data_IF_263541394748
#
_entry.id   IF_263541394748
#
_cell.length_a   1.000
_cell.length_b   1.000
_cell.length_c   1.000
_cell.angle_alpha   90.00
_cell.angle_beta   90.00
_cell.angle_gamma   90.00
#
_symmetry.space_group_name_H-M   'P 1'
#
loop_
_entity.id
_entity.type
_entity.pdbx_description
1 polymer ?
#
# COMPACT_ATOMS: atom_id res chain seq x y z
N UNK A 1 7.25 10.66 -19.86
CA UNK A 1 7.16 9.91 -18.84
C UNK A 1 5.78 9.66 -18.44
N UNK A 2 4.79 9.74 -18.38
CA UNK A 2 3.81 9.00 -18.07
C UNK A 2 4.05 8.51 -16.92
N UNK A 3 3.99 9.07 -15.64
CA UNK A 3 4.12 8.20 -14.22
C UNK A 3 2.93 7.49 -14.42
N UNK A 4 3.22 5.79 -13.54
CA UNK A 4 1.84 5.27 -13.86
C UNK A 4 1.46 5.31 -12.16
N UNK A 5 0.51 5.32 -12.26
CA UNK A 5 -0.48 5.99 -10.69
C UNK A 5 -0.73 5.02 -9.62
N UNK A 6 -0.46 5.06 -8.46
CA UNK A 6 -0.55 3.92 -7.18
C UNK A 6 -1.85 3.02 -7.50
N UNK A 7 -2.82 3.18 -8.40
CA UNK A 7 -4.34 2.75 -8.54
C UNK A 7 -3.91 2.14 -9.45
N UNK A 8 -3.14 1.91 -10.79
CA UNK A 8 -2.69 1.41 -11.59
C UNK A 8 -1.70 0.27 -11.33
N UNK A 9 -0.70 0.68 -10.78
CA UNK A 9 0.31 -0.61 -9.79
C UNK A 9 -0.58 -1.17 -9.06
N UNK A 10 -1.22 -1.07 -8.80
CA UNK A 10 -2.01 -1.74 -7.36
C UNK A 10 -2.60 -3.28 -7.85
N UNK A 11 -3.37 -2.64 -9.36
CA UNK A 11 -4.10 -3.71 -9.90
C UNK A 11 -2.67 -4.35 -10.61
N UNK A 12 -2.29 -3.85 -11.12
CA UNK A 12 -0.71 -5.01 -11.49
C UNK A 12 -0.51 -5.98 -10.52
N UNK A 13 -0.08 -5.10 -9.69
CA UNK A 13 0.62 -6.46 -8.10
C UNK A 13 -0.97 -7.10 -7.39
N UNK A 14 -1.13 -7.07 -8.15
CA UNK A 14 -2.85 -8.34 -7.78
C UNK A 14 -2.35 -9.45 -8.78
N UNK A 15 -2.77 -8.79 -9.77
CA UNK A 15 -2.57 -10.01 -10.96
C UNK A 15 -1.01 -10.99 -10.97
N UNK A 16 0.07 -10.00 -10.22
CA UNK A 16 1.03 -10.58 -10.89
C UNK A 16 1.32 -11.67 -9.78
N UNK A 17 0.72 -11.33 -8.39
CA UNK A 17 -0.03 -12.07 -7.30
C UNK A 17 -0.38 -13.28 -7.42
N UNK A 18 -1.46 -13.13 -8.49
CA UNK A 18 -2.06 -14.19 -9.06
C UNK A 18 -1.73 -15.15 -9.84
N UNK A 19 -0.38 -14.80 -10.61
CA UNK A 19 0.15 -15.38 -11.61
C UNK A 19 1.28 -16.06 -10.25
N UNK A 20 2.03 -15.62 -9.71
CA UNK A 20 2.94 -15.74 -9.05
C UNK A 20 2.21 -17.07 -7.93
N UNK A 21 1.14 -17.58 -7.84
CA UNK A 21 0.27 -19.14 -7.03
C UNK A 21 0.18 -18.13 -5.91
N UNK A 22 -0.20 -17.02 -5.64
CA UNK A 22 -0.35 -16.80 -4.27
C UNK A 22 -2.08 -17.23 -4.26
N UNK A 23 -2.63 -17.88 -2.55
CA UNK A 23 -3.99 -18.30 -2.37
C UNK A 23 -5.02 -17.37 -2.74
N UNK A 24 -6.00 -17.56 -3.24
CA UNK A 24 -7.48 -16.86 -3.69
C UNK A 24 -7.57 -15.64 -1.75
N UNK A 25 -7.31 -16.18 -0.74
CA UNK A 25 -7.55 -15.51 -0.15
C UNK A 25 -6.52 -14.66 0.58
N UNK A 26 -5.23 -14.89 -0.24
CA UNK A 26 -4.37 -13.59 0.13
C UNK A 26 -4.96 -12.17 -0.85
N UNK A 27 -4.91 -12.60 -1.83
CA UNK A 27 -5.66 -11.81 -2.90
C UNK A 27 -6.60 -10.99 -2.93
N UNK A 28 -7.42 -11.49 -2.24
CA UNK A 28 -8.66 -11.38 -1.87
C UNK A 28 -8.19 -10.12 -0.36
N UNK A 29 -7.29 -10.57 0.49
CA UNK A 29 -6.71 -9.64 1.37
C UNK A 29 -6.44 -8.55 1.17
N UNK A 30 -5.26 -8.85 -0.37
CA UNK A 30 -4.65 -7.40 -0.53
C UNK A 30 -4.99 -6.47 -1.71
N UNK A 31 -6.18 -6.76 -1.78
CA UNK A 31 -6.97 -6.35 -2.97
C UNK A 31 -7.93 -5.54 -2.36
N UNK A 32 -8.72 -5.97 -0.91
CA UNK A 32 -9.08 -4.96 0.68
C UNK A 32 -8.45 -3.82 0.64
N UNK A 33 -7.21 -4.57 1.30
CA UNK A 33 -6.29 -3.16 1.91
C UNK A 33 -5.83 -2.12 0.77
N UNK A 34 -5.64 -2.24 -0.24
CA UNK A 34 -5.43 -1.68 -1.14
C UNK A 34 -6.09 -1.12 -1.99
N UNK A 35 -7.52 -0.96 -1.94
CA UNK A 35 -8.77 -0.48 -2.29
C UNK A 35 -8.86 0.57 -1.22
N UNK A 36 -8.75 0.05 0.27
CA UNK A 36 -9.01 1.16 1.34
C UNK A 36 -7.48 2.12 1.09
N UNK A 37 -6.35 1.82 0.86
CA UNK A 37 -5.30 2.58 0.79
C UNK A 37 -5.73 3.48 -0.09
N UNK A 38 -5.77 3.30 -1.16
CA UNK A 38 -6.50 4.28 -2.55
C UNK A 38 -7.43 5.39 -2.14
N UNK A 39 -8.59 5.13 -1.80
CA UNK A 39 -9.64 5.62 -0.66
C UNK A 39 -8.83 7.07 -0.11
N UNK A 40 -7.73 6.09 0.59
CA UNK A 40 -7.24 6.53 1.86
C UNK A 40 -6.07 8.32 1.46
N UNK A 41 -5.76 7.64 0.48
CA UNK A 41 -4.63 8.90 -0.38
C UNK A 41 -5.73 9.77 -1.39
N UNK A 42 -6.98 9.23 -1.70
CA UNK A 42 -7.39 10.10 -2.25
C UNK A 42 -8.55 10.85 -1.03
N UNK A 43 -8.56 10.32 0.07
CA UNK A 43 -9.25 11.22 0.84
C UNK A 43 -8.63 12.67 1.88
N UNK A 44 -7.02 12.08 2.13
CA UNK A 44 -5.83 13.19 2.35
C UNK A 44 -5.46 13.75 1.86
N UNK A 45 -5.49 13.52 0.29
CA UNK A 45 -4.75 14.56 -0.83
C UNK A 45 -3.32 14.08 -0.99
N UNK A 46 -3.10 13.00 -0.48
CA UNK A 46 -2.10 11.83 -0.65
C UNK A 46 -1.17 11.80 -2.37
N UNK A 47 -0.21 11.84 -2.42
CA UNK A 47 0.22 11.74 -4.28
C UNK A 47 -0.46 10.87 -4.52
N UNK A 48 -0.41 11.06 -5.61
CA UNK A 48 -1.05 9.20 -6.26
C UNK A 48 0.43 8.59 -7.29
N UNK A 49 1.38 9.53 -7.31
CA UNK A 49 2.55 9.18 -7.70
C UNK A 49 3.29 8.19 -6.54
N UNK A 50 3.69 7.06 -7.23
CA UNK A 50 4.51 6.67 -6.49
C UNK A 50 6.19 6.57 -5.55
N UNK A 51 6.30 7.42 -6.65
CA UNK A 51 7.76 8.39 -6.65
C UNK A 51 7.83 9.43 -5.72
N UNK A 52 6.20 9.96 -5.74
CA UNK A 52 6.20 11.31 -4.32
C UNK A 52 5.93 10.35 -3.42
N UNK A 53 5.22 9.15 -3.03
CA UNK A 53 5.35 9.02 -1.57
C UNK A 53 6.38 8.83 -0.38
N UNK A 54 6.20 9.72 0.50
CA UNK A 54 6.89 9.59 1.59
C UNK A 54 6.78 9.29 2.33
N UNK A 55 7.46 8.58 3.78
CA UNK A 55 7.05 8.12 4.76
C UNK A 55 5.93 9.57 5.89
N UNK A 56 6.62 10.55 5.69
CA UNK A 56 4.94 11.46 6.26
C UNK A 56 3.73 10.28 5.59
N UNK A 57 3.62 10.42 4.32
CA UNK A 57 2.43 10.19 3.73
C UNK A 57 1.77 8.83 4.56
N UNK A 58 2.97 7.91 4.63
CA UNK A 58 2.68 6.65 5.38
C UNK A 58 2.07 6.74 6.76
N UNK A 59 2.82 7.73 7.72
CA UNK A 59 2.11 7.96 9.17
C UNK A 59 1.01 9.10 8.86
N UNK A 60 0.36 9.51 7.78
CA UNK A 60 -0.98 10.39 7.53
C UNK A 60 -2.06 8.86 7.21
N UNK A 61 -1.44 8.15 6.52
CA UNK A 61 -2.52 6.80 5.84
C UNK A 61 -2.46 5.99 7.37
N UNK A 62 -1.81 5.81 8.05
CA UNK A 62 -1.46 4.57 9.40
C UNK A 62 -2.69 5.48 9.94
N UNK A 63 -2.23 6.73 10.47
CA UNK A 63 -3.03 7.82 11.15
C UNK A 63 -4.61 7.76 11.20
N UNK A 64 -4.83 7.87 10.11
CA UNK A 64 -6.23 8.00 9.50
C UNK A 64 -7.00 6.02 9.35
N UNK A 65 -6.12 5.07 9.02
CA UNK A 65 -6.65 3.92 9.25
C UNK A 65 -7.04 3.65 10.93
N UNK A 66 -5.98 4.12 11.65
CA UNK A 66 -6.31 4.26 13.48
C UNK A 66 -7.59 5.01 14.20
N UNK A 67 -7.51 6.01 12.88
CA UNK A 67 -8.83 7.11 13.60
C UNK A 67 -10.01 6.25 13.32
N UNK A 68 -10.34 5.20 12.14
CA UNK A 68 -11.64 4.61 11.80
C UNK A 68 -11.93 3.60 12.93
N UNK A 69 -11.20 3.25 13.88
CA UNK A 69 -11.87 2.63 15.39
C UNK A 69 -11.49 0.81 14.91
N UNK A 70 -10.75 0.36 13.57
CA UNK A 70 -10.22 -0.76 13.66
C UNK A 70 -9.27 -1.23 14.43
N UNK A 71 -9.58 -2.52 14.74
CA UNK A 71 -8.36 -3.43 15.69
C UNK A 71 -7.52 -3.19 15.45
N UNK A 72 -6.32 -3.43 15.98
CA UNK A 72 -4.57 -3.17 16.14
C UNK A 72 -4.53 -4.64 15.49
N UNK A 73 -4.39 -5.38 15.26
CA UNK A 73 -4.76 -6.28 14.12
C UNK A 73 -4.67 -6.20 13.36
N UNK A 74 -5.97 -5.44 12.58
CA UNK A 74 -6.45 -4.99 11.41
C UNK A 74 -5.52 -3.76 10.49
N UNK A 75 -5.33 -3.04 11.96
CA UNK A 75 -4.27 -1.94 11.43
C UNK A 75 -2.82 -2.73 10.98
N UNK A 76 -2.03 -3.91 11.57
CA UNK A 76 -0.94 -4.09 11.69
C UNK A 76 -1.00 -4.74 10.08
N UNK A 77 -2.75 -5.84 10.13
CA UNK A 77 -2.29 -6.16 8.91
C UNK A 77 -2.27 -5.39 7.65
N UNK A 78 -3.64 -3.88 7.94
CA UNK A 78 -3.08 -3.10 6.52
C UNK A 78 -1.81 -2.43 6.24
N UNK A 79 -1.24 -2.16 7.37
CA UNK A 79 0.37 -2.17 6.98
C UNK A 79 1.72 -2.88 6.67
N UNK A 80 1.29 -3.96 6.91
CA UNK A 80 2.22 -5.59 6.03
C UNK A 80 1.48 -5.29 4.52
N UNK A 81 0.90 -5.50 4.70
CA UNK A 81 0.09 -5.70 3.17
C UNK A 81 0.59 -4.48 2.30
N UNK A 82 0.24 -3.63 2.59
CA UNK A 82 0.31 -2.09 1.91
C UNK A 82 2.01 -2.03 1.41
N UNK A 83 3.18 -2.28 2.70
CA UNK A 83 4.32 -1.93 2.94
C UNK A 83 4.79 -3.71 1.80
N UNK A 84 4.39 -4.51 2.00
CA UNK A 84 4.09 -5.66 0.68
C UNK A 84 4.29 -4.90 -0.80
N UNK A 85 3.17 -4.31 -0.84
CA UNK A 85 2.70 -3.55 -2.00
C UNK A 85 4.31 -2.85 -2.58
N UNK A 86 4.53 -1.46 -1.84
CA UNK A 86 5.74 -0.83 -2.05
C UNK A 86 7.11 -1.46 -2.07
N UNK A 87 7.12 -2.87 -1.51
CA UNK A 87 8.33 -3.45 -1.73
C UNK A 87 8.52 -4.14 -3.04
N UNK A 88 6.98 -4.44 -3.65
CA UNK A 88 6.97 -4.91 -5.10
C UNK A 88 7.54 -3.88 -5.99
N UNK A 89 6.67 -2.28 -5.49
CA UNK A 89 6.97 -1.47 -6.49
C UNK A 89 8.52 -1.18 -6.57
N UNK A 90 8.87 -1.25 -5.38
CA UNK A 90 10.75 -1.11 -5.29
C UNK A 90 11.54 -2.32 -6.05
N UNK A 91 11.15 -3.82 -5.71
CA UNK A 91 11.61 -4.33 -6.97
C UNK A 91 11.74 -4.55 -8.15
N UNK A 92 10.60 -3.73 -8.57
CA UNK A 92 10.54 -3.63 -10.16
C UNK A 92 10.37 -2.30 -10.89
N UNK A 93 11.27 -1.40 -10.05
CA UNK A 93 12.33 -0.10 -10.50
C UNK A 93 10.90 1.00 -10.23
N UNK A 94 9.75 0.81 -9.92
CA UNK A 94 8.69 1.76 -10.20
C UNK A 94 9.19 2.96 -9.09
N UNK A 95 9.67 2.47 -8.20
CA UNK A 95 10.17 3.90 -7.21
C UNK A 95 11.77 3.44 -6.71
N UNK A 96 12.35 4.63 -6.33
CA UNK A 96 13.75 4.26 -6.21
C UNK A 96 13.71 4.15 -4.79
N UNK A 97 12.74 4.43 -3.46
CA UNK A 97 12.98 3.89 -2.40
C UNK A 97 11.96 3.62 -1.95
N UNK A 98 11.91 2.42 -0.71
CA UNK A 98 10.36 1.82 0.10
C UNK A 98 10.00 3.30 0.48
N UNK A 99 8.84 3.70 1.19
CA UNK A 99 8.14 4.62 2.22
C UNK A 99 8.16 4.24 3.70
N UNK A 100 7.68 2.98 3.67
CA UNK A 100 7.60 1.77 4.82
C UNK A 100 8.64 1.62 5.41
N UNK A 101 10.56 1.92 4.78
CA UNK A 101 11.10 1.13 5.15
C UNK A 101 11.55 1.73 6.49
N UNK A 102 11.57 3.30 6.68
CA UNK A 102 11.82 3.72 8.29
C UNK A 102 10.71 3.93 9.25
N UNK A 103 9.54 3.23 8.60
CA UNK A 103 8.19 3.40 9.44
C UNK A 103 8.22 1.96 10.61
N UNK A 104 8.03 2.16 11.85
CA UNK A 104 8.30 1.46 12.73
C UNK A 104 6.88 0.13 12.71
N UNK A 105 6.55 -0.57 12.51
CA UNK A 105 5.56 -1.42 12.71
C UNK A 105 4.46 -1.16 13.89
N UNK A 106 3.44 -1.19 13.84
CA UNK A 106 1.82 -0.97 15.03
C UNK A 106 1.63 -2.27 15.23
N UNK A 107 1.77 -1.99 16.70
CA UNK A 107 1.52 -3.25 17.26
C UNK A 107 0.21 -3.08 17.92
#
# INVERSE_FOLDING_TARGET
MVSESLGSLASLYITSCGIEGKSPETLRSYAETLKLFMRSVERLGLPDDPGLFRPADVYEFLGHVGSTGVSAITQWRRQRETRAFFSWLLRHDYISSNPFMKVKNIK
#
